data_IF_039830508377
#
_entry.id   IF_039830508377
#
_cell.length_a   1.000
_cell.length_b   1.000
_cell.length_c   1.000
_cell.angle_alpha   90.00
_cell.angle_beta   90.00
_cell.angle_gamma   90.00
#
_symmetry.space_group_name_H-M   'P 1'
#
loop_
_entity.id
_entity.type
_entity.pdbx_description
1 polymer ?
#
# COMPACT_ATOMS: atom_id res chain seq x y z
N UNK A 1 -23.97 -18.15 4.08
CA UNK A 1 -22.91 -16.57 4.22
C UNK A 1 -22.34 -17.03 5.54
N UNK A 2 -21.89 -18.28 6.22
CA UNK A 2 -20.97 -18.61 7.42
C UNK A 2 -20.77 -17.76 8.12
N UNK A 3 -21.76 -16.70 8.72
CA UNK A 3 -21.33 -15.07 9.53
C UNK A 3 -21.97 -15.83 10.45
N UNK A 4 -21.24 -15.86 11.96
CA UNK A 4 -21.52 -16.13 13.25
C UNK A 4 -22.45 -15.06 13.74
N UNK A 5 -23.83 -15.45 14.61
CA UNK A 5 -24.31 -14.05 15.44
C UNK A 5 -23.82 -13.48 16.04
N UNK A 6 -23.14 -13.57 16.92
CA UNK A 6 -22.06 -13.20 17.89
C UNK A 6 -21.56 -11.74 17.25
N UNK A 7 -21.46 -11.95 16.17
CA UNK A 7 -20.62 -10.99 15.61
C UNK A 7 -21.38 -9.55 14.57
N UNK A 8 -22.59 -10.34 15.19
CA UNK A 8 -23.70 -8.96 14.52
C UNK A 8 -24.07 -8.51 15.40
N UNK A 9 -24.02 -8.45 16.85
CA UNK A 9 -24.52 -8.18 18.45
C UNK A 9 -23.45 -6.62 18.26
N UNK A 10 -23.95 -5.79 18.89
CA UNK A 10 -23.23 -4.42 18.99
C UNK A 10 -22.43 -4.66 20.39
N UNK A 11 -21.06 -4.21 19.94
CA UNK A 11 -20.01 -4.03 21.08
C UNK A 11 -19.79 -2.70 21.91
N UNK A 12 -19.18 -2.45 23.09
CA UNK A 12 -19.04 -1.46 23.19
C UNK A 12 -17.31 -0.75 23.07
N UNK A 13 -17.13 0.39 22.99
CA UNK A 13 -15.56 0.51 23.35
C UNK A 13 -14.73 0.29 23.83
N UNK A 14 -15.34 -0.17 25.25
CA UNK A 14 -14.88 -0.64 26.37
C UNK A 14 -14.37 -2.17 26.54
N UNK A 15 -14.91 -3.26 25.46
CA UNK A 15 -14.90 -4.37 25.02
C UNK A 15 -13.73 -4.62 24.92
N UNK A 16 -13.04 -3.57 24.25
CA UNK A 16 -12.24 -3.66 22.74
C UNK A 16 -10.87 -2.99 23.81
N UNK A 17 -11.23 -2.63 25.14
CA UNK A 17 -9.90 -1.79 26.03
C UNK A 17 -9.24 -3.04 26.93
N UNK A 18 -8.00 -3.17 26.21
CA UNK A 18 -6.79 -4.01 27.20
C UNK A 18 -6.25 -3.55 28.49
N UNK A 19 -6.75 -3.38 29.55
CA UNK A 19 -6.28 -3.00 31.30
C UNK A 19 -4.96 -3.52 31.01
N UNK A 20 -4.29 -4.06 30.28
CA UNK A 20 -2.64 -4.62 30.82
C UNK A 20 -2.18 -4.09 30.17
N UNK A 21 -2.39 -2.55 29.45
CA UNK A 21 -1.14 -2.74 28.35
C UNK A 21 -0.37 -1.07 29.21
N UNK A 22 0.39 -1.29 28.87
CA UNK A 22 2.01 0.02 29.31
C UNK A 22 1.87 1.29 28.89
N UNK A 23 0.86 1.11 28.02
CA UNK A 23 0.52 2.63 27.34
C UNK A 23 -0.97 3.48 27.18
N UNK A 24 -1.44 3.64 28.54
CA UNK A 24 -2.61 3.90 28.84
C UNK A 24 -3.42 4.58 27.71
N UNK A 25 -2.98 5.90 27.47
CA UNK A 25 -2.90 6.54 26.25
C UNK A 25 -3.29 6.09 24.56
N UNK A 26 -2.13 4.94 24.15
CA UNK A 26 -2.01 4.57 23.51
C UNK A 26 -2.81 3.49 23.46
N UNK A 27 -3.08 3.30 24.20
CA UNK A 27 -4.41 1.94 24.54
C UNK A 27 -5.68 2.30 24.41
N UNK A 28 -6.31 3.30 24.54
CA UNK A 28 -7.17 4.40 24.42
C UNK A 28 -7.85 4.20 22.85
N UNK A 29 -6.80 4.74 22.25
CA UNK A 29 -6.94 5.04 20.42
C UNK A 29 -7.06 3.44 20.21
N UNK A 30 -6.17 3.16 20.47
CA UNK A 30 -6.41 1.62 19.88
C UNK A 30 -7.29 0.47 20.41
N UNK A 31 -8.35 0.96 21.40
CA UNK A 31 -9.48 0.14 21.56
C UNK A 31 -10.73 1.24 20.79
N UNK A 32 -10.73 2.39 20.57
CA UNK A 32 -11.57 2.83 19.41
C UNK A 32 -10.91 2.77 18.26
N UNK A 33 -9.64 2.50 17.24
CA UNK A 33 -9.84 1.51 16.39
C UNK A 33 -9.79 0.11 15.91
N UNK A 34 -9.76 -0.55 16.77
CA UNK A 34 -10.43 -1.81 17.27
C UNK A 34 -12.50 -1.80 17.11
N UNK A 35 -12.96 -1.44 17.77
CA UNK A 35 -14.23 -0.78 18.08
C UNK A 35 -15.04 -0.35 16.86
N UNK A 36 -13.79 0.67 16.05
CA UNK A 36 -14.42 1.35 14.81
C UNK A 36 -14.30 0.20 13.64
N UNK A 37 -13.01 -0.55 13.03
CA UNK A 37 -13.37 -1.87 12.53
C UNK A 37 -14.32 -2.49 12.98
N UNK A 38 -14.59 -3.26 13.25
CA UNK A 38 -15.59 -4.00 14.09
C UNK A 38 -16.91 -3.45 14.22
N UNK A 39 -17.19 -2.42 14.48
CA UNK A 39 -18.60 -1.25 13.69
C UNK A 39 -18.65 -1.22 12.17
N UNK A 40 -17.64 -1.01 11.79
CA UNK A 40 -17.67 -1.33 10.24
C UNK A 40 -17.79 -2.35 9.55
N UNK A 41 -17.24 -3.26 10.16
CA UNK A 41 -17.45 -5.05 9.63
C UNK A 41 -18.92 -5.50 9.81
N UNK A 42 -19.13 -5.30 10.99
CA UNK A 42 -20.66 -5.55 11.16
C UNK A 42 -21.47 -4.85 10.56
N UNK A 43 -21.33 -3.53 10.04
CA UNK A 43 -22.87 -3.05 9.47
C UNK A 43 -22.37 -3.63 7.86
N UNK A 44 -21.42 -4.45 7.70
CA UNK A 44 -20.92 -4.32 5.80
C UNK A 44 -22.05 -5.94 5.98
N UNK A 45 -22.06 -6.73 7.21
CA UNK A 45 -21.97 -7.94 7.20
C UNK A 45 -23.73 -8.05 7.51
N UNK A 46 -24.35 -6.75 8.03
CA UNK A 46 -25.67 -6.67 8.06
C UNK A 46 -26.47 -6.57 7.22
N UNK A 47 -25.47 -5.61 6.43
CA UNK A 47 -25.95 -5.54 4.96
C UNK A 47 -25.96 -6.64 4.18
N UNK A 48 -25.58 -7.14 3.76
CA UNK A 48 -24.84 -8.62 3.14
C UNK A 48 -26.17 -9.21 3.16
N UNK A 49 -26.67 -9.14 5.24
CA UNK A 49 -27.26 -10.35 5.18
C UNK A 49 -28.74 -9.78 4.90
N UNK A 50 -28.79 -8.55 4.82
CA UNK A 50 -30.21 -7.88 4.48
C UNK A 50 -30.44 -8.11 2.85
N UNK A 51 -29.45 -7.96 2.15
CA UNK A 51 -29.19 -8.00 0.95
C UNK A 51 -29.86 -9.18 0.61
N UNK A 52 -29.24 -10.69 1.02
CA UNK A 52 -29.38 -11.96 0.74
C UNK A 52 -31.44 -12.48 1.66
N UNK A 53 -31.44 -12.02 2.77
CA UNK A 53 -32.85 -11.88 3.06
C UNK A 53 -33.90 -11.28 1.98
N UNK A 54 -33.54 -10.38 1.40
CA UNK A 54 -34.14 -10.05 0.35
C UNK A 54 -34.28 -10.29 -1.08
N UNK A 55 -33.21 -10.78 -1.14
CA UNK A 55 -33.18 -12.05 -2.31
C UNK A 55 -34.29 -13.48 -2.06
N UNK A 56 -34.18 -14.18 -1.20
CA UNK A 56 -34.72 -14.79 -0.49
C UNK A 56 -36.62 -14.45 -0.45
N UNK A 57 -36.69 -13.26 0.10
CA UNK A 57 -38.19 -13.03 -0.10
C UNK A 57 -38.93 -12.65 -1.53
N UNK A 58 -38.29 -12.19 -2.06
CA UNK A 58 -38.22 -11.91 -3.29
C UNK A 58 -38.54 -13.19 -4.34
N UNK A 59 -37.39 -14.24 -3.59
CA UNK A 59 -37.57 -15.92 -3.96
C UNK A 59 -39.54 -16.44 -4.00
N UNK A 60 -39.07 -15.84 -2.54
CA UNK A 60 -40.84 -16.80 -1.32
C UNK A 60 -41.99 -15.76 -2.15
N UNK A 61 -42.05 -14.74 -2.54
CA UNK A 61 -42.84 -13.84 -2.96
C UNK A 61 -43.20 -14.12 -4.56
N UNK A 62 -42.32 -14.26 -5.36
CA UNK A 62 -42.20 -15.12 -6.57
C UNK A 62 -42.92 -16.69 -6.68
N UNK A 63 -42.26 -17.18 -5.82
CA UNK A 63 -43.62 -19.23 -5.26
C UNK A 63 -44.67 -18.66 -4.74
N UNK A 64 -45.11 -17.23 -4.03
CA UNK A 64 -46.40 -17.16 -3.60
C UNK A 64 -47.23 -16.62 -3.92
N UNK A 65 -46.40 -15.35 -5.16
CA UNK A 65 -47.69 -15.24 -6.16
C UNK A 65 -47.96 -16.15 -7.15
N UNK A 66 -47.88 -17.10 -7.16
CA UNK A 66 -48.57 -18.06 -8.23
C UNK A 66 -49.58 -18.57 -7.14
N UNK A 67 -50.75 -17.80 -7.98
CA UNK A 67 -52.52 -17.95 -7.47
C UNK A 67 -52.90 -19.81 -8.25
N UNK A 68 -53.72 -20.83 -7.41
CA UNK A 68 -53.83 -21.83 -7.87
C UNK A 68 -54.69 -22.20 -8.97
N UNK A 69 -54.82 -21.49 -9.76
CA UNK A 69 -55.45 -21.09 -10.93
C UNK A 69 -54.61 -20.57 -12.21
N UNK A 70 -53.97 -21.70 -12.88
CA UNK A 70 -54.26 -23.10 -14.02
C UNK A 70 -52.56 -23.49 -14.32
N UNK A 71 -53.02 -24.48 -14.28
CA UNK A 71 -51.59 -25.66 -14.56
C UNK A 71 -50.87 -25.28 -16.03
N UNK A 72 -50.02 -24.33 -15.92
CA UNK A 72 -48.89 -24.32 -16.94
C UNK A 72 -47.87 -24.78 -16.37
N UNK A 73 -46.73 -26.19 -16.50
CA UNK A 73 -46.17 -26.56 -15.67
C UNK A 73 -44.48 -25.61 -16.81
N UNK A 74 -43.67 -24.56 -15.93
CA UNK A 74 -42.75 -23.99 -16.69
C UNK A 74 -41.54 -24.97 -15.85
N UNK A 75 -40.82 -25.27 -16.83
CA UNK A 75 -39.83 -26.66 -17.04
C UNK A 75 -38.43 -26.46 -16.83
N UNK A 76 -37.87 -26.59 -15.74
CA UNK A 76 -36.91 -25.72 -15.00
C UNK A 76 -36.37 -26.61 -13.76
N UNK A 77 -36.37 -28.14 -14.05
CA UNK A 77 -36.11 -29.58 -12.69
C UNK A 77 -36.50 -30.42 -12.94
N UNK A 78 -37.78 -30.95 -13.96
CA UNK A 78 -38.37 -32.07 -13.92
C UNK A 78 -37.78 -32.78 -15.49
N UNK A 79 -36.88 -32.82 -15.88
CA UNK A 79 -36.07 -33.01 -17.19
C UNK A 79 -35.94 -34.75 -16.47
N UNK A 80 -35.12 -35.42 -15.58
CA UNK A 80 -34.52 -36.60 -15.51
C UNK A 80 -35.42 -37.25 -14.60
N UNK A 81 -36.71 -36.92 -14.19
CA UNK A 81 -37.45 -37.94 -13.67
C UNK A 81 -39.02 -38.63 -14.67
N UNK A 82 -38.94 -37.75 -15.97
CA UNK A 82 -39.18 -38.28 -16.64
C UNK A 82 -38.68 -39.51 -17.54
N UNK A 83 -37.75 -39.61 -17.63
CA UNK A 83 -36.78 -40.84 -18.71
C UNK A 83 -36.93 -41.93 -17.74
N UNK A 84 -36.62 -42.23 -16.38
CA UNK A 84 -36.93 -42.84 -15.62
C UNK A 84 -38.49 -43.80 -16.00
N UNK A 85 -39.52 -42.96 -15.65
CA UNK A 85 -40.78 -42.90 -16.16
C UNK A 85 -41.14 -43.37 -17.09
N UNK A 86 -40.48 -43.30 -18.28
CA UNK A 86 -41.18 -43.51 -19.37
C UNK A 86 -40.56 -45.47 -19.97
N UNK A 87 -38.77 -45.26 -19.46
CA UNK A 87 -38.29 -46.64 -19.54
C UNK A 87 -39.38 -47.63 -18.66
N UNK A 88 -39.87 -46.95 -17.61
CA UNK A 88 -40.40 -48.24 -16.87
C UNK A 88 -41.82 -48.71 -17.60
N UNK A 89 -42.72 -47.11 -17.71
CA UNK A 89 -44.08 -47.02 -18.80
C UNK A 89 -43.44 -48.07 -19.99
N UNK A 90 -42.61 -47.83 -20.96
CA UNK A 90 -42.72 -48.80 -22.06
C UNK A 90 -42.34 -50.59 -21.66
N UNK A 91 -41.44 -51.05 -20.33
CA UNK A 91 -41.84 -52.46 -19.64
C UNK A 91 -43.15 -52.17 -19.53
N UNK A 92 -43.91 -51.32 -18.61
CA UNK A 92 -45.36 -51.79 -18.28
C UNK A 92 -46.75 -52.27 -19.17
N UNK A 93 -46.14 -51.22 -20.95
CA UNK A 93 -46.97 -51.22 -21.90
C UNK A 93 -46.68 -52.40 -22.70
N UNK A 94 -45.02 -53.02 -22.48
CA UNK A 94 -44.98 -53.96 -22.72
C UNK A 94 -45.53 -55.17 -22.17
N UNK A 95 -45.76 -55.49 -21.13
CA UNK A 95 -46.01 -56.58 -20.10
C UNK A 95 -47.13 -57.11 -20.88
N UNK A 96 -48.26 -55.43 -20.96
CA UNK A 96 -49.43 -55.44 -20.78
C UNK A 96 -49.88 -55.96 -22.54
N UNK A 97 -49.24 -55.58 -23.53
CA UNK A 97 -49.28 -55.90 -25.06
C UNK A 97 -48.58 -57.28 -24.80
N UNK A 98 -48.07 -58.08 -23.77
CA UNK A 98 -47.62 -59.44 -24.03
C UNK A 98 -48.78 -60.06 -23.21
N UNK A 99 -49.44 -59.70 -22.36
CA UNK A 99 -50.99 -60.58 -21.98
C UNK A 99 -52.13 -60.02 -22.91
N UNK A 100 -52.07 -58.66 -23.79
CA UNK A 100 -52.86 -59.32 -24.73
C UNK A 100 -52.29 -59.75 -26.16
N UNK A 101 -51.16 -60.21 -26.34
CA UNK A 101 -51.45 -60.80 -27.49
C UNK A 101 -51.27 -62.29 -27.05
N UNK A 102 -50.93 -63.03 -25.72
CA UNK A 102 -51.27 -64.12 -24.92
C UNK A 102 -52.62 -64.35 -25.14
N UNK A 103 -53.52 -63.15 -24.92
CA UNK A 103 -55.16 -63.69 -25.10
C UNK A 103 -55.28 -63.66 -26.33
N UNK A 104 -54.87 -63.24 -27.22
CA UNK A 104 -55.21 -63.34 -28.93
C UNK A 104 -54.41 -64.38 -29.37
N UNK A 105 -53.82 -64.96 -28.78
CA UNK A 105 -52.93 -66.49 -29.54
C UNK A 105 -53.59 -67.55 -28.89
N UNK A 106 -54.45 -67.57 -27.09
CA UNK A 106 -54.78 -68.24 -27.11
C UNK A 106 -56.09 -68.27 -27.85
N UNK A 107 -56.73 -67.02 -28.05
CA UNK A 107 -58.39 -66.98 -29.29
C UNK A 107 -57.72 -67.52 -30.48
N UNK A 108 -56.61 -66.92 -30.99
CA UNK A 108 -56.16 -67.40 -32.22
C UNK A 108 -55.67 -69.41 -32.26
N UNK A 109 -55.31 -69.93 -30.97
CA UNK A 109 -54.93 -71.33 -31.26
C UNK A 109 -56.39 -71.63 -31.17
N UNK A 110 -57.09 -71.66 -30.48
CA UNK A 110 -58.72 -71.72 -30.33
C UNK A 110 -59.17 -71.69 -32.41
N UNK A 111 -58.89 -70.60 -32.61
CA UNK A 111 -59.68 -70.76 -33.49
C UNK A 111 -58.50 -71.13 -34.98
N UNK A 112 -57.57 -71.42 -34.88
CA UNK A 112 -56.33 -72.32 -35.61
C UNK A 112 -56.90 -73.70 -35.50
N UNK A 113 -56.75 -73.94 -34.23
CA UNK A 113 -57.33 -75.43 -33.84
C UNK A 113 -58.50 -75.71 -35.05
N UNK A 114 -59.61 -74.83 -34.17
CA UNK A 114 -61.19 -74.45 -35.67
C UNK A 114 -60.94 -74.46 -36.74
N UNK A 115 -59.64 -74.28 -36.79
CA UNK A 115 -59.75 -73.93 -39.37
C UNK A 115 -58.25 -75.22 -39.59
N UNK A 116 -57.49 -75.71 -38.41
CA UNK A 116 -56.66 -76.74 -38.57
C UNK A 116 -57.33 -77.66 -39.25
N UNK A 117 -58.43 -78.18 -37.87
CA UNK A 117 -59.36 -79.19 -38.24
C UNK A 117 -60.13 -79.12 -39.64
N UNK A 118 -60.68 -77.74 -40.35
CA UNK A 118 -60.45 -77.73 -41.85
C UNK A 118 -59.73 -77.69 -42.73
N UNK A 119 -58.48 -77.03 -42.44
CA UNK A 119 -57.18 -76.80 -43.11
C UNK A 119 -56.60 -78.39 -43.21
N UNK A 120 -56.65 -79.38 -42.36
CA UNK A 120 -55.69 -80.26 -42.33
C UNK A 120 -56.63 -81.35 -43.71
N UNK A 121 -57.57 -80.73 -43.89
CA UNK A 121 -58.57 -81.25 -44.91
C UNK A 121 -58.52 -80.35 -46.11
N UNK A 122 -58.02 -79.02 -46.47
CA UNK A 122 -57.46 -78.45 -47.48
C UNK A 122 -55.79 -78.14 -47.55
N UNK A 123 -55.01 -78.40 -46.95
CA UNK A 123 -53.40 -78.31 -47.37
C UNK A 123 -52.60 -79.52 -47.83
N UNK A 124 -53.37 -80.72 -47.94
CA UNK A 124 -53.16 -81.74 -48.72
C UNK A 124 -53.12 -81.22 -50.21
N UNK A 125 -53.88 -79.78 -50.68
CA UNK A 125 -53.94 -79.71 -51.77
C UNK A 125 -53.32 -78.25 -52.44
N UNK A 126 -52.56 -77.63 -51.80
CA UNK A 126 -51.58 -76.42 -51.77
C UNK A 126 -49.88 -75.92 -51.16
N UNK A 127 -49.46 -77.16 -51.65
CA UNK A 127 -47.47 -77.74 -51.19
C UNK A 127 -46.91 -76.82 -52.38
N UNK A 128 -47.63 -76.65 -53.37
CA UNK A 128 -46.73 -76.29 -54.38
C UNK A 128 -46.47 -74.57 -55.17
N UNK A 129 -46.94 -73.99 -54.73
CA UNK A 129 -46.37 -72.14 -55.27
C UNK A 129 -45.87 -71.23 -54.58
N UNK A 130 -45.08 -71.22 -53.95
CA UNK A 130 -44.63 -70.11 -53.05
C UNK A 130 -43.12 -69.99 -53.14
N UNK A 131 -42.52 -71.03 -53.44
CA UNK A 131 -40.87 -71.10 -53.95
C UNK A 131 -40.38 -69.44 -54.49
N UNK A 132 -41.16 -69.19 -55.18
CA UNK A 132 -41.04 -67.91 -56.48
C UNK A 132 -40.75 -66.78 -55.93
N UNK A 133 -41.03 -66.41 -54.98
CA UNK A 133 -40.74 -64.89 -54.22
C UNK A 133 -39.73 -64.43 -53.74
N UNK A 134 -38.68 -65.28 -52.98
CA UNK A 134 -37.39 -64.82 -52.43
C UNK A 134 -36.33 -64.53 -53.19
N UNK A 135 -36.10 -63.93 -54.16
CA UNK A 135 -34.80 -63.59 -54.95
C UNK A 135 -35.09 -62.22 -55.84
N UNK A 136 -36.06 -61.42 -55.46
CA UNK A 136 -36.42 -59.99 -55.66
C UNK A 136 -35.49 -59.07 -54.52
N UNK A 137 -35.92 -59.29 -53.33
CA UNK A 137 -35.49 -58.44 -52.23
C UNK A 137 -33.69 -58.49 -51.79
N UNK A 138 -33.11 -59.20 -52.48
CA UNK A 138 -31.86 -58.77 -52.14
C UNK A 138 -31.00 -57.97 -53.23
N UNK A 139 -31.20 -57.13 -53.58
CA UNK A 139 -30.42 -56.20 -54.82
C UNK A 139 -30.69 -54.44 -54.53
N UNK A 140 -32.04 -54.75 -53.58
CA UNK A 140 -32.01 -53.23 -52.88
C UNK A 140 -31.04 -52.43 -52.02
N UNK A 141 -30.32 -53.37 -51.27
CA UNK A 141 -29.35 -53.07 -50.30
C UNK A 141 -28.14 -53.25 -50.62
N UNK A 142 -27.87 -53.02 -51.57
CA UNK A 142 -26.49 -52.48 -52.00
C UNK A 142 -25.94 -51.14 -52.45
N UNK A 143 -26.98 -50.69 -52.75
CA UNK A 143 -27.04 -48.90 -53.68
C UNK A 143 -27.10 -47.70 -52.77
N UNK A 144 -27.04 -48.29 -51.00
CA UNK A 144 -27.67 -47.41 -50.36
C UNK A 144 -25.95 -47.09 -49.29
N UNK A 145 -24.76 -47.71 -49.65
CA UNK A 145 -23.34 -47.90 -49.21
C UNK A 145 -23.04 -46.86 -49.35
N UNK A 146 -23.23 -47.12 -50.55
CA UNK A 146 -22.29 -45.67 -51.57
C UNK A 146 -21.98 -44.22 -51.16
N UNK A 147 -22.92 -43.42 -51.26
CA UNK A 147 -23.90 -42.14 -50.93
C UNK A 147 -23.30 -41.65 -49.90
N UNK A 148 -22.88 -42.76 -48.55
CA UNK A 148 -22.08 -42.33 -47.60
C UNK A 148 -20.84 -41.59 -47.20
N UNK A 149 -19.92 -42.44 -48.66
CA UNK A 149 -18.38 -42.45 -47.84
C UNK A 149 -17.94 -40.98 -48.74
N UNK A 150 -18.73 -40.16 -49.68
CA UNK A 150 -18.27 -38.74 -50.19
C UNK A 150 -17.98 -37.39 -49.62
N UNK A 151 -19.53 -37.93 -48.59
CA UNK A 151 -19.85 -36.82 -47.89
C UNK A 151 -18.65 -36.08 -46.17
N UNK A 152 -17.73 -37.19 -45.87
CA UNK A 152 -16.69 -37.29 -45.61
C UNK A 152 -15.23 -36.36 -45.72
N UNK A 153 -15.36 -36.44 -46.83
CA UNK A 153 -13.92 -35.79 -47.30
C UNK A 153 -13.72 -34.37 -47.48
N UNK A 154 -14.64 -33.84 -47.73
CA UNK A 154 -15.11 -32.63 -47.85
C UNK A 154 -14.93 -31.05 -46.75
N UNK A 155 -15.14 -32.60 -45.45
CA UNK A 155 -14.88 -31.74 -44.31
C UNK A 155 -14.02 -31.29 -43.56
N UNK A 156 -13.06 -32.04 -43.96
CA UNK A 156 -11.61 -32.07 -43.90
C UNK A 156 -10.76 -30.78 -44.50
N UNK A 157 -10.98 -30.47 -45.63
CA UNK A 157 -9.86 -29.66 -46.03
C UNK A 157 -10.25 -28.13 -45.93
N UNK A 158 -11.39 -28.05 -44.95
CA UNK A 158 -12.04 -26.21 -44.71
C UNK A 158 -11.05 -25.87 -43.73
N UNK A 159 -10.60 -26.96 -42.42
CA UNK A 159 -10.20 -26.89 -41.38
C UNK A 159 -8.71 -26.11 -40.85
N UNK A 160 -7.89 -26.87 -42.03
CA UNK A 160 -6.23 -26.69 -42.36
C UNK A 160 -6.10 -25.22 -43.27
N UNK A 161 -7.36 -24.32 -43.44
CA UNK A 161 -6.61 -23.03 -44.43
C UNK A 161 -6.98 -22.23 -42.92
N UNK A 162 -7.87 -22.51 -42.17
CA UNK A 162 -8.09 -21.35 -41.18
C UNK A 162 -7.10 -20.96 -39.98
N UNK A 163 -5.90 -21.99 -39.52
CA UNK A 163 -5.38 -21.96 -38.71
C UNK A 163 -4.21 -21.22 -39.29
N UNK A 164 -3.58 -21.00 -40.27
CA UNK A 164 -2.50 -19.99 -40.89
C UNK A 164 -2.77 -18.66 -40.98
N UNK A 165 -3.68 -18.03 -40.96
CA UNK A 165 -3.89 -16.63 -41.31
C UNK A 165 -3.65 -16.06 -39.76
N UNK A 166 -4.74 -16.93 -38.77
CA UNK A 166 -3.95 -16.08 -37.22
C UNK A 166 -2.81 -16.04 -36.80
N UNK A 167 -1.71 -17.16 -37.26
CA UNK A 167 -0.55 -17.32 -36.96
C UNK A 167 0.62 -15.87 -37.73
N UNK A 168 -0.01 -15.62 -38.56
CA UNK A 168 0.57 -14.55 -39.19
C UNK A 168 0.60 -13.34 -38.47
N UNK A 169 -1.04 -12.71 -38.13
CA UNK A 169 -1.40 -11.27 -37.56
C UNK A 169 -0.74 -11.34 -35.61
N UNK A 170 -0.23 -12.11 -35.19
CA UNK A 170 0.41 -12.20 -33.99
C UNK A 170 1.65 -11.68 -33.62
N UNK A 171 3.05 -11.68 -35.34
CA UNK A 171 4.02 -11.97 -35.41
C UNK A 171 4.05 -9.79 -35.67
N UNK A 172 2.92 -9.59 -36.52
CA UNK A 172 2.54 -7.97 -36.75
C UNK A 172 2.24 -7.22 -35.39
N UNK A 173 2.27 -7.20 -34.64
CA UNK A 173 1.80 -6.17 -33.52
C UNK A 173 2.74 -6.71 -32.42
N UNK A 174 3.87 -7.22 -32.21
CA UNK A 174 5.11 -7.38 -31.43
C UNK A 174 5.87 -6.65 -32.13
N UNK A 175 6.37 -6.45 -33.39
CA UNK A 175 6.99 -5.57 -34.11
C UNK A 175 6.40 -4.19 -33.85
N UNK A 176 5.32 -3.33 -33.95
CA UNK A 176 5.23 -1.82 -33.31
C UNK A 176 5.15 -1.44 -32.31
N UNK A 177 5.17 -2.46 -31.37
CA UNK A 177 5.76 -2.08 -29.75
C UNK A 177 6.78 -1.65 -29.52
N UNK A 178 7.62 -2.39 -30.20
CA UNK A 178 9.31 -2.33 -30.20
C UNK A 178 10.06 -1.11 -30.57
N UNK A 179 9.02 -0.70 -31.67
CA UNK A 179 9.58 0.38 -32.44
C UNK A 179 9.05 1.67 -31.91
N UNK A 180 8.20 1.81 -31.07
CA UNK A 180 7.63 2.77 -29.82
C UNK A 180 8.21 3.06 -28.89
N UNK A 181 8.63 2.05 -28.48
CA UNK A 181 9.95 2.14 -27.00
C UNK A 181 11.04 2.49 -27.27
N UNK A 182 11.68 2.40 -28.57
CA UNK A 182 12.82 2.89 -28.92
C UNK A 182 12.95 4.04 -29.13
N UNK A 183 11.94 4.99 -30.17
CA UNK A 183 11.44 6.19 -29.97
C UNK A 183 11.57 6.78 -28.67
N UNK A 184 11.10 6.52 -27.73
CA UNK A 184 10.83 7.02 -26.07
C UNK A 184 12.26 7.10 -25.70
N UNK A 185 13.05 6.15 -25.74
CA UNK A 185 14.39 6.03 -25.08
C UNK A 185 15.18 7.15 -25.70
N UNK A 186 15.34 7.06 -27.27
CA UNK A 186 16.24 8.25 -27.71
C UNK A 186 15.93 9.55 -27.88
N UNK A 187 14.34 10.26 -27.18
CA UNK A 187 14.15 11.56 -26.81
C UNK A 187 14.47 11.59 -25.39
N UNK A 188 14.77 11.19 -24.18
CA UNK A 188 15.13 11.13 -23.15
C UNK A 188 16.89 11.28 -23.31
N UNK A 189 17.11 11.03 -23.84
CA UNK A 189 18.75 10.58 -24.08
C UNK A 189 19.35 12.34 -24.60
N UNK A 190 18.46 12.96 -25.40
CA UNK A 190 18.53 14.18 -26.48
C UNK A 190 18.33 14.80 -25.46
N UNK A 191 17.21 14.61 -24.45
CA UNK A 191 16.87 15.73 -23.00
C UNK A 191 17.93 15.76 -21.92
N UNK A 192 18.70 14.84 -21.70
CA UNK A 192 19.68 14.53 -20.99
C UNK A 192 21.22 15.36 -21.30
N UNK A 193 21.23 15.14 -23.40
CA UNK A 193 22.33 15.88 -23.40
C UNK A 193 22.40 17.65 -24.04
N UNK A 194 21.19 17.86 -23.57
CA UNK A 194 20.60 19.22 -23.67
C UNK A 194 21.10 19.66 -22.11
N UNK A 195 20.42 19.24 -20.93
CA UNK A 195 21.26 19.58 -19.66
C UNK A 195 22.33 19.77 -19.67
N UNK A 196 23.44 18.66 -20.10
CA UNK A 196 24.89 18.72 -20.37
C UNK A 196 25.32 19.77 -20.52
N UNK A 197 24.78 20.31 -22.05
CA UNK A 197 25.55 21.74 -22.50
C UNK A 197 25.02 22.92 -21.79
N UNK A 198 23.54 22.63 -21.15
CA UNK A 198 23.62 23.75 -20.15
C UNK A 198 24.39 24.16 -18.99
N UNK A 199 24.89 22.65 -17.99
CA UNK A 199 25.90 22.58 -17.38
C UNK A 199 27.53 23.20 -17.33
N UNK A 200 27.29 22.87 -18.64
CA UNK A 200 29.21 23.17 -19.26
C UNK A 200 28.75 24.69 -19.45
N UNK A 201 28.36 25.99 -20.40
CA UNK A 201 27.92 27.30 -20.18
C UNK A 201 28.03 27.98 -19.04
N UNK A 202 27.24 27.35 -18.00
CA UNK A 202 27.07 27.89 -16.67
C UNK A 202 28.35 28.07 -15.77
N UNK A 203 29.49 27.01 -16.22
CA UNK A 203 30.62 26.89 -15.46
C UNK A 203 31.81 28.17 -16.18
N UNK A 204 31.70 28.12 -18.04
CA UNK A 204 32.66 29.28 -18.38
C UNK A 204 32.48 30.38 -18.02
N UNK A 205 30.64 30.78 -17.69
CA UNK A 205 30.76 32.65 -17.42
C UNK A 205 31.14 32.57 -16.06
N UNK A 206 31.05 31.70 -15.11
CA UNK A 206 31.97 30.94 -13.47
C UNK A 206 33.33 31.61 -13.86
N UNK A 207 34.10 31.17 -14.81
CA UNK A 207 35.33 30.97 -15.05
C UNK A 207 35.68 32.60 -15.46
N UNK A 208 34.76 33.24 -16.32
CA UNK A 208 35.36 34.76 -17.10
C UNK A 208 35.00 36.26 -16.41
N UNK A 209 33.97 35.44 -15.41
CA UNK A 209 34.08 36.73 -13.81
C UNK A 209 35.27 36.63 -12.91
N UNK A 210 35.56 35.48 -12.85
CA UNK A 210 36.99 35.20 -11.87
C UNK A 210 38.16 35.99 -12.11
N UNK A 211 38.52 36.30 -13.77
CA UNK A 211 39.15 36.58 -14.74
C UNK A 211 39.68 37.90 -14.48
N UNK A 212 38.42 38.65 -14.49
CA UNK A 212 37.90 39.81 -14.55
C UNK A 212 38.56 40.58 -13.32
N UNK A 213 38.09 39.96 -12.32
CA UNK A 213 38.30 40.60 -11.07
C UNK A 213 39.86 40.62 -10.28
N UNK A 214 40.61 39.16 -10.98
CA UNK A 214 42.00 39.36 -11.04
C UNK A 214 43.28 40.47 -11.79
N UNK A 215 42.57 41.00 -12.97
CA UNK A 215 42.60 41.94 -13.68
C UNK A 215 42.55 43.53 -13.12
N UNK A 216 41.70 43.67 -12.48
CA UNK A 216 41.19 44.80 -11.50
C UNK A 216 42.20 44.67 -10.50
N UNK A 217 42.12 43.66 -9.83
CA UNK A 217 43.46 43.65 -8.39
C UNK A 217 44.71 44.42 -8.72
N UNK A 218 45.51 43.71 -10.12
CA UNK A 218 46.69 44.18 -10.65
C UNK A 218 47.02 45.38 -10.82
N UNK A 219 46.25 46.17 -11.03
CA UNK A 219 46.12 47.41 -11.72
C UNK A 219 45.91 48.33 -10.66
N UNK A 220 45.82 48.11 -9.15
CA UNK A 220 45.29 49.12 -8.05
C UNK A 220 46.83 48.74 -7.36
N UNK A 221 47.59 47.78 -7.53
CA UNK A 221 49.00 47.79 -6.99
C UNK A 221 49.98 48.64 -7.90
N UNK A 222 49.70 48.26 -9.05
CA UNK A 222 50.84 49.50 -10.05
C UNK A 222 50.81 50.92 -9.94
N UNK A 223 49.77 51.25 -9.44
CA UNK A 223 49.51 52.66 -8.61
C UNK A 223 50.21 53.32 -7.69
N UNK A 224 50.17 52.15 -6.81
CA UNK A 224 50.72 52.83 -5.73
C UNK A 224 52.67 52.52 -5.54
N UNK A 225 53.20 51.96 -6.19
CA UNK A 225 54.46 52.05 -6.57
C UNK A 225 54.84 53.26 -6.91
N UNK A 226 54.39 54.33 -7.98
CA UNK A 226 54.60 54.81 -8.71
C UNK A 226 54.67 55.96 -7.90
N UNK A 227 54.15 56.46 -6.43
CA UNK A 227 54.16 57.69 -5.85
C UNK A 227 55.15 57.48 -4.33
N UNK A 228 55.73 56.57 -4.13
CA UNK A 228 56.57 55.79 -3.27
C UNK A 228 58.70 56.59 -4.10
N UNK A 229 58.08 56.78 -5.27
CA UNK A 229 59.33 56.77 -5.97
C UNK A 229 59.99 58.64 -6.14
N UNK A 230 59.03 59.35 -5.82
CA UNK A 230 58.31 61.17 -6.28
C UNK A 230 59.02 61.77 -4.75
N UNK A 231 58.62 60.87 -3.58
CA UNK A 231 58.77 61.99 -2.43
C UNK A 231 60.70 61.63 -1.85
N UNK A 232 60.87 61.09 -2.50
CA UNK A 232 63.14 60.76 -2.03
C UNK A 232 63.53 61.93 -2.81
N UNK A 233 63.18 62.49 -3.75
CA UNK A 233 64.06 63.73 -4.46
C UNK A 233 63.82 65.16 -3.79
N UNK A 234 62.98 65.15 -3.08
CA UNK A 234 62.70 66.61 -2.26
C UNK A 234 63.38 67.11 -0.70
N UNK A 235 64.34 65.63 -0.46
CA UNK A 235 65.19 66.19 1.05
C UNK A 235 66.22 66.66 0.94
N UNK A 236 66.87 66.43 -0.23
CA UNK A 236 68.26 66.67 -0.07
C UNK A 236 69.03 68.10 -0.28
N UNK A 237 67.88 69.37 -0.66
CA UNK A 237 68.12 70.42 -1.01
C UNK A 237 68.49 71.46 0.14
N UNK A 238 68.14 71.41 1.64
CA UNK A 238 67.79 71.90 2.29
C UNK A 238 68.60 72.08 3.57
N UNK A 239 69.90 71.64 3.39
CA UNK A 239 71.52 71.61 4.57
C UNK A 239 72.07 72.48 4.86
N UNK A 240 72.29 73.20 3.79
CA UNK A 240 73.29 74.09 3.13
C UNK A 240 73.87 75.64 3.79
N UNK A 241 72.59 75.95 4.40
CA UNK A 241 73.16 77.68 4.69
C UNK A 241 73.22 78.31 6.55
N UNK A 242 73.57 77.18 7.24
CA UNK A 242 73.69 78.34 8.69
C UNK A 242 74.47 78.25 9.38
N UNK A 243 75.63 77.83 9.60
CA UNK A 243 77.02 77.79 9.90
C UNK A 243 78.12 79.45 10.03
N UNK A 244 77.47 80.06 10.42
CA UNK A 244 78.92 81.42 9.75
C UNK A 244 78.76 82.85 11.31
N UNK A 245 78.05 82.95 11.94
CA UNK A 245 77.81 84.19 12.49
C UNK A 245 77.68 83.96 13.92
N UNK A 246 78.89 84.20 15.01
CA UNK A 246 78.86 85.13 16.28
C UNK A 246 80.59 84.88 17.06
N UNK A 247 80.85 85.82 17.28
CA UNK A 247 82.15 85.89 17.60
C UNK A 247 82.37 87.53 18.45
N UNK A 248 82.28 88.71 18.48
CA UNK A 248 82.69 89.77 18.56
C UNK A 248 82.05 91.08 19.57
N UNK A 249 82.12 90.86 21.16
CA UNK A 249 81.79 91.86 21.69
C UNK A 249 82.39 91.83 23.47
N UNK A 250 83.50 91.82 24.02
CA UNK A 250 83.63 91.65 25.35
C UNK A 250 85.34 92.31 25.43
N UNK A 251 85.46 93.25 26.37
CA UNK A 251 86.67 94.29 26.66
C UNK A 251 86.39 95.57 26.17
N UNK A 252 85.83 96.57 27.69
CA UNK A 252 87.13 97.42 28.56
C UNK A 252 86.46 98.43 29.18
N UNK A 253 86.60 98.19 30.77
CA UNK A 253 86.21 99.26 32.02
C UNK A 253 86.43 99.31 33.08
N UNK A 254 87.30 99.05 33.99
CA UNK A 254 87.03 99.30 35.70
C UNK A 254 88.59 100.11 36.41
N UNK A 255 89.73 101.00 36.13
CA UNK A 255 90.61 101.30 36.78
C UNK A 255 90.88 102.89 37.47
N UNK A 256 89.64 103.31 37.78
CA UNK A 256 89.79 104.41 38.09
C UNK A 256 89.20 104.85 39.43
N UNK A 257 90.38 104.35 40.32
CA UNK A 257 90.10 103.71 41.54
C UNK A 257 90.05 104.49 42.32
N UNK A 258 90.50 105.41 42.94
CA UNK A 258 91.53 106.17 43.94
C UNK A 258 91.37 107.29 44.73
N UNK A 259 90.98 108.04 44.80
CA UNK A 259 90.19 109.44 45.47
C UNK A 259 89.36 108.91 46.60
N UNK A 260 89.11 107.45 46.50
CA UNK A 260 88.10 106.75 47.68
C UNK A 260 88.80 107.01 49.06
N UNK A 261 90.11 107.40 49.24
CA UNK A 261 90.56 107.18 50.82
C UNK A 261 90.51 107.75 52.29
N UNK A 262 89.91 108.90 51.58
CA UNK A 262 89.44 109.92 52.81
C UNK A 262 88.31 110.02 53.02
N UNK A 263 87.42 110.20 51.91
CA UNK A 263 85.68 110.02 52.06
C UNK A 263 85.79 108.51 53.64
N UNK A 264 87.36 107.64 53.09
CA UNK A 264 87.33 106.25 53.64
C UNK A 264 87.02 106.19 55.40
N UNK A 265 86.51 107.38 56.35
CA UNK A 265 87.91 107.03 57.76
C UNK A 265 86.21 107.35 58.30
N UNK A 266 85.11 108.52 57.68
CA UNK A 266 83.91 108.72 57.68
C UNK A 266 82.98 107.97 57.54
N UNK A 267 83.63 107.14 56.11
CA UNK A 267 82.59 105.75 55.51
C UNK A 267 82.84 104.42 56.76
N UNK A 268 83.99 105.00 57.42
CA UNK A 268 83.80 103.96 58.11
C UNK A 268 82.95 103.93 59.74
N UNK A 269 83.11 105.16 60.14
CA UNK A 269 81.98 104.88 61.34
C UNK A 269 80.42 105.01 61.07
N UNK A 270 80.64 105.50 59.99
CA UNK A 270 78.60 105.19 59.50
C UNK A 270 78.67 104.35 58.78
N UNK A 271 79.82 103.57 58.39
CA UNK A 271 79.92 102.14 57.61
C UNK A 271 79.50 100.95 58.79
N UNK A 272 80.53 101.34 59.90
CA UNK A 272 79.51 100.02 60.91
C UNK A 272 78.30 100.38 61.48
N UNK A 273 77.51 101.46 61.99
CA UNK A 273 76.32 101.87 62.29
C UNK A 273 75.56 101.06 61.41
N UNK A 274 75.61 101.72 59.49
CA UNK A 274 75.29 100.85 58.64
C UNK A 274 75.31 99.22 58.49
N UNK A 275 76.45 98.95 59.23
CA UNK A 275 76.88 97.41 59.38
C UNK A 275 75.90 97.01 60.37
N UNK A 276 75.53 97.52 61.50
CA UNK A 276 74.94 97.07 62.40
C UNK A 276 73.07 96.83 61.85
N UNK A 277 73.11 98.08 61.17
CA UNK A 277 71.85 97.77 60.52
C UNK A 277 71.57 96.92 59.07
N UNK A 278 72.52 96.86 58.81
CA UNK A 278 72.55 95.87 57.62
C UNK A 278 72.39 94.34 57.97
N UNK A 279 72.96 94.42 59.18
CA UNK A 279 72.73 92.81 60.09
C UNK A 279 71.27 92.68 60.21
N UNK A 280 71.11 93.30 61.05
CA UNK A 280 69.61 93.45 61.54
C UNK A 280 68.72 93.34 60.38
N UNK A 281 68.87 93.67 59.45
CA UNK A 281 68.08 93.32 57.98
C UNK A 281 68.31 92.01 57.51
N UNK A 282 69.63 91.72 57.49
CA UNK A 282 69.85 90.38 57.00
C UNK A 282 69.48 89.50 57.87
N UNK A 283 69.12 89.77 58.79
CA UNK A 283 68.44 88.75 60.19
C UNK A 283 67.24 88.61 60.18
N UNK A 284 66.28 90.04 59.35
CA UNK A 284 65.08 89.92 59.40
C UNK A 284 64.64 89.30 57.95
N UNK A 285 65.70 89.67 57.02
CA UNK A 285 65.54 89.29 55.32
C UNK A 285 65.58 87.85 55.46
N UNK A 286 66.89 87.03 56.11
CA UNK A 286 66.78 85.56 56.64
C UNK A 286 65.90 85.22 57.24
N UNK A 287 65.07 85.69 58.59
CA UNK A 287 63.77 84.97 59.07
C UNK A 287 62.88 84.87 57.87
N UNK A 288 62.66 86.57 57.39
CA UNK A 288 61.54 86.11 56.26
C UNK A 288 62.07 85.20 54.78
N UNK A 289 62.70 85.34 54.64
CA UNK A 289 63.00 84.40 53.63
C UNK A 289 62.96 82.87 54.05
N UNK A 290 63.33 82.34 55.67
CA UNK A 290 63.16 80.73 56.07
C UNK A 290 61.55 81.36 56.40
N UNK A 291 60.75 82.11 57.07
CA UNK A 291 58.99 81.89 56.96
C UNK A 291 58.78 81.68 55.43
N UNK A 292 58.67 82.58 54.28
CA UNK A 292 58.58 82.45 53.14
C UNK A 292 59.04 80.75 52.87
N UNK A 293 60.05 80.04 53.06
CA UNK A 293 60.27 79.19 52.18
C UNK A 293 59.72 77.90 53.04
N UNK A 294 59.04 78.05 54.20
CA UNK A 294 58.66 77.12 54.71
C UNK A 294 57.36 77.26 54.54
N UNK A 295 56.62 78.80 54.51
CA UNK A 295 54.89 78.40 53.61
C UNK A 295 55.50 77.59 52.63
N UNK A 296 56.22 78.18 51.85
CA UNK A 296 55.93 77.16 50.05
C UNK A 296 56.36 75.91 50.51
N UNK A 297 57.20 75.48 51.42
CA UNK A 297 56.95 74.04 51.90
C UNK A 297 55.91 73.51 52.43
N UNK A 298 55.24 74.11 52.94
CA UNK A 298 53.75 73.60 53.65
C UNK A 298 52.61 73.97 52.44
N UNK A 299 52.60 74.50 51.26
CA UNK A 299 52.03 74.85 50.02
C UNK A 299 52.51 73.15 49.53
N UNK A 300 53.68 73.28 49.02
CA UNK A 300 54.16 72.12 48.06
C UNK A 300 53.64 70.73 48.59
N UNK A 301 54.27 70.77 49.91
CA UNK A 301 53.40 69.19 50.94
C UNK A 301 51.66 69.04 50.74
N UNK A 302 50.89 70.14 50.94
CA UNK A 302 49.89 70.17 51.13
C UNK A 302 49.12 69.76 49.43
N UNK A 303 49.92 70.46 48.04
CA UNK A 303 49.69 70.24 47.03
C UNK A 303 49.59 68.78 46.51
N UNK A 304 51.19 68.12 46.77
CA UNK A 304 51.44 66.77 46.71
C UNK A 304 50.35 65.55 47.81
N UNK A 305 49.92 66.26 48.68
CA UNK A 305 48.94 65.11 49.15
C UNK A 305 47.56 65.36 48.62
N UNK A 306 47.41 66.81 48.13
CA UNK A 306 45.91 66.32 47.39
C UNK A 306 46.30 65.62 45.73
N UNK A 307 47.21 65.87 44.84
CA UNK A 307 47.27 65.17 43.97
C UNK A 307 47.39 63.42 44.31
N UNK A 308 48.14 62.89 45.51
CA UNK A 308 48.16 61.34 45.89
C UNK A 308 46.77 61.32 46.26
N UNK A 309 45.82 62.11 46.78
CA UNK A 309 44.54 61.73 46.69
C UNK A 309 43.59 61.47 45.60
N UNK A 310 44.38 62.51 44.50
CA UNK A 310 43.29 62.76 43.41
C UNK A 310 43.57 61.34 42.89
N UNK A 311 45.02 60.89 42.34
CA UNK A 311 45.67 59.92 42.26
C UNK A 311 45.23 58.25 42.81
N UNK A 312 44.85 58.38 43.93
CA UNK A 312 44.04 57.46 45.18
C UNK A 312 42.20 57.35 44.44
N UNK A 313 41.82 58.38 43.91
CA UNK A 313 40.64 58.76 44.28
C UNK A 313 40.42 57.90 41.93
N UNK A 314 41.10 58.01 41.50
CA UNK A 314 41.34 57.78 39.91
C UNK A 314 41.55 56.44 39.79
N UNK A 315 42.35 56.35 40.76
CA UNK A 315 42.68 54.72 40.92
C UNK A 315 41.68 53.85 41.01
N UNK A 316 40.80 53.97 42.12
CA UNK A 316 39.75 53.32 42.39
C UNK A 316 38.46 53.34 41.69
N UNK A 317 38.64 54.36 40.33
CA UNK A 317 37.11 54.53 40.12
C UNK A 317 37.22 53.42 38.90
N UNK A 318 38.89 53.90 38.28
CA UNK A 318 39.29 52.54 37.29
C UNK A 318 39.34 51.25 37.18
N UNK A 319 39.20 51.28 39.06
CA UNK A 319 39.03 50.16 39.55
C UNK A 319 37.86 49.37 39.24
N UNK A 320 36.89 50.38 40.16
CA UNK A 320 35.46 50.54 39.84
C UNK A 320 35.01 49.98 38.47
N UNK A 321 35.51 50.77 37.75
CA UNK A 321 35.07 50.17 36.11
C UNK A 321 35.59 48.96 35.47
N UNK A 322 36.94 48.76 36.08
CA UNK A 322 37.79 47.50 35.49
C UNK A 322 36.02 46.25 36.26
N UNK A 323 36.11 46.04 37.69
CA UNK A 323 34.90 45.12 38.00
C UNK A 323 33.54 45.30 37.29
N UNK A 324 33.16 46.36 37.10
CA UNK A 324 31.79 46.87 36.33
C UNK A 324 31.87 45.81 35.16
N UNK A 325 32.99 46.31 34.07
CA UNK A 325 33.52 45.12 33.50
C UNK A 325 33.65 43.85 33.15
N UNK A 326 33.82 43.46 34.01
CA UNK A 326 34.52 42.13 34.24
C UNK A 326 32.84 41.30 34.53
N UNK A 327 32.49 42.23 35.83
CA UNK A 327 31.15 41.42 36.34
C UNK A 327 30.09 41.42 34.76
N UNK A 328 29.97 42.06 34.04
CA UNK A 328 29.21 42.64 32.85
C UNK A 328 29.37 41.21 32.03
N UNK A 329 30.58 41.26 31.45
CA UNK A 329 31.21 40.18 30.79
C UNK A 329 31.01 38.65 31.21
N UNK A 330 31.10 38.52 32.59
CA UNK A 330 30.76 37.31 33.37
C UNK A 330 29.11 37.02 33.43
N UNK A 331 28.45 38.65 33.97
CA UNK A 331 26.75 37.78 33.56
C UNK A 331 26.04 38.06 32.05
N UNK A 332 26.77 38.47 30.70
CA UNK A 332 26.66 38.17 29.56
C UNK A 332 27.42 36.71 29.12
N UNK A 333 27.98 36.14 29.73
CA UNK A 333 28.47 35.15 29.35
C UNK A 333 27.89 33.73 30.43
N UNK A 334 27.14 33.99 31.34
CA UNK A 334 26.11 33.20 32.27
C UNK A 334 24.58 33.58 31.26
N UNK A 335 24.30 34.55 30.58
CA UNK A 335 23.21 34.41 30.00
C UNK A 335 22.86 33.79 28.76
N UNK A 336 24.53 34.20 27.83
CA UNK A 336 24.76 33.03 26.39
C UNK A 336 24.50 31.56 27.01
N UNK A 337 25.03 30.96 27.97
CA UNK A 337 25.48 29.43 29.09
C UNK A 337 23.85 29.54 28.77
N UNK A 338 23.10 30.39 29.61
CA UNK A 338 21.69 29.79 30.37
C UNK A 338 20.40 29.45 28.71
N UNK A 339 21.09 30.69 28.31
CA UNK A 339 20.49 30.34 26.55
C UNK A 339 20.65 29.60 26.08
N UNK A 340 21.98 28.71 25.93
CA UNK A 340 22.14 27.64 24.83
C UNK A 340 21.58 26.28 25.71
N UNK A 341 21.41 26.33 27.30
CA UNK A 341 20.71 24.91 28.05
C UNK A 341 19.53 25.25 27.55
N UNK A 342 18.66 26.46 27.98
CA UNK A 342 17.27 26.04 27.51
C UNK A 342 16.47 26.11 25.65
N UNK A 343 17.69 26.19 24.82
CA UNK A 343 17.20 25.76 23.61
C UNK A 343 17.49 24.19 23.89
N UNK A 344 18.48 23.90 24.35
CA UNK A 344 18.80 22.63 24.13
C UNK A 344 17.64 21.66 24.94
N UNK A 345 17.69 22.18 26.21
CA UNK A 345 16.33 21.09 26.91
C UNK A 345 15.22 21.54 26.18
N UNK A 346 14.98 22.54 25.33
CA UNK A 346 13.25 22.72 24.31
C UNK A 346 13.61 21.94 22.97
N UNK A 347 14.69 21.77 22.74
CA UNK A 347 15.36 20.48 21.46
C UNK A 347 14.74 19.25 21.89
N UNK A 348 15.40 19.39 23.05
CA UNK A 348 15.76 18.03 24.20
C UNK A 348 14.10 17.19 24.00
N UNK A 349 13.11 18.10 24.67
CA UNK A 349 11.86 18.28 25.10
C UNK A 349 10.80 17.65 23.56
N UNK A 350 11.18 18.93 22.66
CA UNK A 350 10.68 18.43 21.09
C UNK A 350 11.05 17.30 20.56
N UNK A 351 12.52 16.62 20.79
CA UNK A 351 12.83 15.75 20.29
C UNK A 351 11.68 14.11 20.55
N UNK A 352 12.09 14.28 22.52
CA UNK A 352 11.16 13.33 23.39
C UNK A 352 9.57 13.09 22.62
N UNK A 353 9.01 14.55 22.48
CA UNK A 353 7.39 14.65 21.70
C UNK A 353 7.42 13.74 20.58
N UNK A 354 8.39 14.14 19.82
CA UNK A 354 8.58 13.55 17.59
C UNK A 354 8.46 11.86 18.11
N UNK A 355 9.54 11.06 19.00
CA UNK A 355 9.53 10.01 19.81
C UNK A 355 8.38 9.63 19.85
N UNK A 356 7.86 9.93 20.92
CA UNK A 356 6.55 9.67 21.66
C UNK A 356 5.77 9.43 20.49
N UNK A 357 5.11 10.17 19.88
CA UNK A 357 4.39 10.43 18.67
C UNK A 357 4.17 9.16 17.36
N UNK A 358 5.40 9.22 17.07
CA UNK A 358 6.16 8.17 16.05
C UNK A 358 6.18 6.80 16.76
N UNK A 359 6.48 6.61 18.03
CA UNK A 359 6.13 5.10 18.57
C UNK A 359 5.15 4.97 18.73
N UNK A 360 3.68 5.55 19.01
CA UNK A 360 2.18 5.81 18.74
C UNK A 360 1.95 5.60 17.84
N UNK A 361 2.15 6.00 16.40
CA UNK A 361 1.92 6.01 15.27
C UNK A 361 2.13 4.33 14.44
N UNK A 362 3.38 3.97 15.47
CA UNK A 362 3.95 2.91 14.64
C UNK A 362 3.09 1.90 15.33
N UNK A 363 2.89 1.48 16.41
CA UNK A 363 1.71 1.03 17.34
C UNK A 363 0.30 0.93 17.15
N UNK A 364 -0.05 1.69 16.65
CA UNK A 364 -1.32 2.26 15.70
C UNK A 364 -1.21 1.34 14.42
N UNK A 365 -0.26 1.67 14.01
CA UNK A 365 -0.18 0.67 12.52
C UNK A 365 -0.06 -0.55 11.90
N UNK A 366 0.59 -1.26 13.03
CA UNK A 366 0.94 -2.22 13.67
C UNK A 366 -0.19 -3.22 13.60
N UNK A 367 -1.29 -2.77 14.83
CA UNK A 367 -2.23 -2.61 15.25
C UNK A 367 -3.64 -2.69 13.95
N UNK A 368 -3.53 -1.79 13.16
CA UNK A 368 -4.57 -1.81 11.90
C UNK A 368 -3.46 -3.04 10.84
N UNK A 369 -2.63 -3.22 11.07
CA UNK A 369 -2.31 -4.29 10.10
C UNK A 369 -2.66 -5.59 10.70
N UNK A 370 -2.30 -6.10 12.09
CA UNK A 370 -3.05 -7.10 12.74
C UNK A 370 -4.71 -7.47 12.43
N UNK A 371 -5.69 -6.06 12.43
CA UNK A 371 -6.74 -5.93 12.37
C UNK A 371 -6.84 -6.59 10.65
N UNK A 372 -6.62 -6.17 9.71
CA UNK A 372 -6.63 -6.65 8.35
C UNK A 372 -6.48 -8.07 8.40
N UNK A 373 -5.46 -8.39 8.76
CA UNK A 373 -4.78 -9.30 8.41
C UNK A 373 -5.47 -10.61 9.43
N UNK A 374 -5.87 -10.18 10.63
CA UNK A 374 -7.18 -11.28 11.42
C UNK A 374 -8.66 -11.37 10.07
N UNK A 375 -8.94 -10.12 9.84
CA UNK A 375 -10.31 -10.12 8.73
C UNK A 375 -10.53 -10.73 7.89
N UNK A 376 -8.67 -10.76 7.07
CA UNK A 376 -8.64 -12.01 5.73
C UNK A 376 -9.05 -13.35 6.59
N UNK A 377 -8.24 -13.65 7.55
CA UNK A 377 -8.37 -14.89 8.31
C UNK A 377 -9.88 -15.35 8.17
N UNK A 378 -10.32 -14.45 8.66
CA UNK A 378 -11.91 -14.87 9.43
C UNK A 378 -12.74 -15.10 8.25
N UNK A 379 -12.20 -14.22 7.26
CA UNK A 379 -13.29 -14.57 6.04
C UNK A 379 -12.53 -15.27 5.25
N UNK A 380 -11.17 -16.00 5.07
CA UNK A 380 -10.96 -17.37 4.63
C UNK A 380 -11.88 -18.76 5.49
N UNK A 381 -12.38 -18.63 7.21
CA UNK A 381 -13.11 -18.92 7.61
C UNK A 381 -14.47 -19.11 7.64
N UNK A 382 -14.95 -17.86 7.37
CA UNK A 382 -16.05 -18.16 6.87
C UNK A 382 -16.45 -18.62 5.12
N UNK A 383 -15.20 -18.65 4.40
CA UNK A 383 -15.76 -19.48 3.20
C UNK A 383 -15.34 -20.54 3.11
N UNK A 384 -14.47 -21.36 4.10
CA UNK A 384 -14.29 -22.77 4.74
C UNK A 384 -15.70 -22.97 5.16
N UNK A 385 -16.21 -22.89 5.86
CA UNK A 385 -17.79 -22.98 6.40
C UNK A 385 -18.94 -23.10 5.39
N UNK A 386 -18.96 -22.34 4.03
CA UNK A 386 -19.64 -21.93 3.33
C UNK A 386 -19.30 -23.03 2.27
N UNK A 387 -18.09 -23.62 1.83
CA UNK A 387 -17.86 -24.33 1.15
C UNK A 387 -18.11 -25.95 1.94
N UNK A 388 -17.63 -26.23 3.07
CA UNK A 388 -18.63 -27.24 3.71
C UNK A 388 -19.86 -27.35 3.52
N UNK A 389 -20.74 -26.56 3.98
CA UNK A 389 -22.36 -26.55 4.00
C UNK A 389 -22.50 -27.18 2.43
N UNK A 390 -22.20 -26.26 1.59
CA UNK A 390 -22.36 -27.14 0.02
C UNK A 390 -22.16 -27.82 -0.32
N UNK A 391 -20.71 -28.71 0.13
CA UNK A 391 -20.12 -29.88 0.19
C UNK A 391 -21.25 -30.54 0.46
N UNK A 392 -21.74 -30.53 1.86
CA UNK A 392 -22.75 -31.44 2.21
C UNK A 392 -24.41 -31.26 2.06
N UNK A 393 -24.76 -30.42 1.20
CA UNK A 393 -25.64 -29.98 0.37
C UNK A 393 -25.75 -31.13 -0.87
N UNK A 394 -24.77 -31.58 -1.25
CA UNK A 394 -24.15 -31.63 -2.16
C UNK A 394 -24.30 -33.05 -2.19
N UNK A 395 -23.29 -33.74 -1.47
CA UNK A 395 -22.99 -34.88 -0.48
C UNK A 395 -24.82 -35.43 -0.35
N UNK A 396 -25.75 -35.05 0.13
CA UNK A 396 -27.20 -35.03 0.68
C UNK A 396 -27.90 -35.06 -0.89
N UNK A 397 -27.84 -33.99 -2.04
CA UNK A 397 -28.56 -34.45 -3.11
C UNK A 397 -28.30 -35.51 -3.67
N UNK A 398 -26.59 -35.52 -4.01
CA UNK A 398 -25.85 -37.11 -4.50
C UNK A 398 -27.02 -38.55 -3.64
N UNK A 399 -26.58 -38.74 -2.29
CA UNK A 399 -27.53 -39.58 -1.92
C UNK A 399 -29.24 -39.67 -2.22
N UNK A 400 -29.45 -38.94 -2.45
CA UNK A 400 -31.23 -38.86 -3.04
C UNK A 400 -31.58 -39.32 -4.19
N UNK A 401 -30.68 -38.90 -4.96
CA UNK A 401 -30.28 -39.56 -6.38
C UNK A 401 -30.00 -40.96 -6.42
N UNK A 402 -28.97 -41.15 -5.53
CA UNK A 402 -29.08 -42.63 -5.29
C UNK A 402 -29.75 -43.14 -5.00
N UNK A 403 -30.75 -43.24 -4.22
CA UNK A 403 -31.78 -43.95 -3.80
C UNK A 403 -32.71 -43.81 -4.54
N UNK A 404 -32.75 -42.66 -5.10
CA UNK A 404 -34.17 -42.76 -6.68
C UNK A 404 -33.42 -43.49 -7.65
N UNK A 405 -32.70 -43.82 -7.58
CA UNK A 405 -31.95 -44.39 -8.58
C UNK A 405 -31.84 -46.02 -8.34
N UNK A 406 -31.42 -46.49 -7.02
CA UNK A 406 -31.93 -47.84 -6.54
C UNK A 406 -33.46 -48.37 -6.18
N UNK A 407 -34.14 -47.47 -5.95
CA UNK A 407 -36.10 -47.34 -6.82
C UNK A 407 -36.09 -47.82 -7.78
N UNK A 408 -35.83 -47.24 -8.77
CA UNK A 408 -35.91 -47.48 -10.47
C UNK A 408 -35.09 -48.76 -10.46
N UNK A 409 -34.34 -48.66 -10.19
CA UNK A 409 -33.41 -50.01 -10.89
C UNK A 409 -34.07 -51.23 -9.91
N UNK A 410 -34.82 -51.41 -8.67
CA UNK A 410 -35.07 -52.65 -7.85
C UNK A 410 -37.19 -52.42 -8.99
N UNK A 411 -37.86 -51.31 -9.03
CA UNK A 411 -38.49 -51.22 -10.00
C UNK A 411 -38.38 -52.13 -11.09
N UNK A 412 -37.64 -51.76 -12.22
CA UNK A 412 -37.15 -52.39 -13.06
C UNK A 412 -36.78 -53.66 -13.02
N UNK A 413 -35.95 -54.42 -11.99
CA UNK A 413 -36.08 -56.27 -11.84
C UNK A 413 -37.31 -56.65 -11.46
N UNK A 414 -38.46 -55.91 -10.68
CA UNK A 414 -39.64 -56.54 -10.00
C UNK A 414 -40.15 -56.55 -11.54
N UNK A 415 -40.41 -55.61 -12.36
CA UNK A 415 -41.09 -55.92 -13.90
C UNK A 415 -40.54 -56.91 -15.11
N UNK A 416 -38.97 -57.23 -14.94
CA UNK A 416 -38.71 -58.13 -15.46
C UNK A 416 -39.17 -59.36 -14.94
N UNK A 417 -38.64 -59.89 -13.63
CA UNK A 417 -39.35 -61.10 -13.00
C UNK A 417 -40.91 -61.44 -13.45
N UNK A 418 -41.69 -60.05 -13.19
CA UNK A 418 -43.39 -60.32 -13.55
C UNK A 418 -43.52 -60.75 -15.28
N UNK A 419 -42.41 -60.40 -15.97
CA UNK A 419 -42.31 -60.39 -17.59
C UNK A 419 -42.22 -62.10 -17.63
N UNK A 420 -40.86 -62.61 -16.66
CA UNK A 420 -40.28 -63.94 -16.77
C UNK A 420 -41.44 -64.98 -16.45
N UNK A 421 -42.25 -64.46 -15.42
CA UNK A 421 -43.35 -65.10 -14.67
C UNK A 421 -44.51 -65.46 -16.00
N UNK A 422 -44.76 -63.98 -16.19
CA UNK A 422 -46.30 -64.27 -17.23
C UNK A 422 -45.86 -65.26 -18.50
N UNK A 423 -44.53 -65.04 -18.78
CA UNK A 423 -43.89 -66.09 -19.99
C UNK A 423 -43.82 -67.85 -19.64
N UNK A 424 -43.82 -67.37 -18.43
CA UNK A 424 -43.98 -69.19 -17.67
C UNK A 424 -45.08 -69.23 -17.49
N UNK A 425 -45.87 -68.42 -17.34
CA UNK A 425 -47.12 -69.36 -17.00
C UNK A 425 -48.22 -69.08 -18.23
N UNK A 426 -47.98 -68.24 -18.82
CA UNK A 426 -47.99 -68.81 -20.34
C UNK A 426 -48.08 -69.81 -21.31
N UNK A 427 -46.20 -70.47 -20.87
CA UNK A 427 -46.25 -71.47 -21.85
C UNK A 427 -46.81 -72.53 -20.76
N UNK A 428 -46.98 -72.58 -19.56
CA UNK A 428 -47.56 -73.80 -18.79
C UNK A 428 -49.45 -73.85 -19.05
N UNK A 429 -49.54 -72.70 -19.41
CA UNK A 429 -51.13 -72.80 -20.05
C UNK A 429 -51.07 -73.14 -21.47
N UNK A 430 -50.52 -72.39 -22.28
CA UNK A 430 -50.52 -73.27 -23.62
C UNK A 430 -50.30 -74.90 -23.57
N UNK A 431 -49.43 -75.57 -22.49
CA UNK A 431 -49.19 -76.75 -22.16
C UNK A 431 -50.53 -77.32 -21.94
N UNK A 432 -51.12 -77.08 -21.10
CA UNK A 432 -52.21 -77.31 -20.51
C UNK A 432 -53.59 -77.25 -21.09
N UNK A 433 -53.51 -76.20 -22.25
CA UNK A 433 -54.53 -76.33 -23.90
C UNK A 433 -53.84 -77.57 -24.22
N UNK A 434 -52.77 -77.80 -24.57
CA UNK A 434 -52.52 -78.89 -25.56
C UNK A 434 -53.05 -80.09 -25.13
N UNK A 435 -52.46 -80.00 -24.00
CA UNK A 435 -52.75 -81.45 -23.09
C UNK A 435 -54.78 -81.73 -23.19
N UNK A 436 -55.55 -80.45 -22.81
CA UNK A 436 -57.18 -80.50 -22.54
C UNK A 436 -57.59 -81.32 -24.11
N UNK A 437 -56.62 -80.53 -24.89
CA UNK A 437 -57.30 -80.90 -26.44
C UNK A 437 -56.77 -81.98 -27.16
N UNK A 438 -55.50 -82.60 -26.73
CA UNK A 438 -55.46 -84.09 -26.51
C UNK A 438 -56.37 -84.88 -26.57
N UNK A 439 -56.39 -84.76 -25.12
CA UNK A 439 -57.71 -85.52 -23.89
C UNK A 439 -59.09 -85.73 -24.96
N UNK A 440 -59.17 -83.98 -25.51
CA UNK A 440 -60.40 -84.09 -25.95
C UNK A 440 -60.85 -84.53 -27.58
N UNK A 441 -59.05 -84.59 -28.50
CA UNK A 441 -59.23 -85.61 -29.35
C UNK A 441 -59.42 -87.13 -29.01
N UNK A 442 -58.60 -87.25 -28.32
CA UNK A 442 -58.75 -89.07 -27.76
C UNK A 442 -60.76 -89.57 -27.11
N UNK A 443 -61.04 -88.31 -26.65
CA UNK A 443 -62.27 -88.85 -25.81
C UNK A 443 -63.74 -88.59 -27.03
N UNK A 444 -63.13 -87.70 -28.41
CA UNK A 444 -64.05 -87.72 -29.48
C UNK A 444 -65.31 -86.58 -29.02
N UNK A 445 -65.13 -86.13 -27.91
CA UNK A 445 -66.63 -84.82 -27.19
C UNK A 445 -65.92 -83.62 -27.55
N UNK A 446 -66.12 -83.18 -28.85
CA UNK A 446 -66.31 -81.72 -29.88
C UNK A 446 -67.45 -80.84 -28.83
N UNK A 447 -68.29 -81.34 -28.55
CA UNK A 447 -69.43 -80.58 -28.06
C UNK A 447 -69.53 -79.34 -26.69
N UNK A 448 -67.94 -79.79 -26.01
CA UNK A 448 -68.02 -78.95 -24.82
C UNK A 448 -66.73 -78.41 -24.88
N UNK A 449 -66.01 -78.05 -25.89
CA UNK A 449 -64.74 -77.80 -26.16
C UNK A 449 -64.54 -76.39 -25.02
N UNK A 450 -65.65 -75.39 -25.21
CA UNK A 450 -65.57 -74.11 -25.00
C UNK A 450 -65.85 -74.13 -22.86
N UNK A 451 -66.64 -75.31 -22.36
CA UNK A 451 -66.67 -75.32 -21.05
C UNK A 451 -65.11 -75.72 -20.63
N UNK A 452 -64.39 -76.49 -21.14
CA UNK A 452 -63.21 -77.38 -20.67
C UNK A 452 -62.16 -76.45 -20.93
N UNK A 453 -61.75 -75.70 -22.02
CA UNK A 453 -61.07 -74.05 -22.10
C UNK A 453 -61.24 -73.17 -21.58
N UNK A 454 -62.53 -72.52 -20.29
CA UNK A 454 -62.77 -71.52 -19.70
C UNK A 454 -62.51 -72.35 -18.35
N UNK A 455 -62.74 -73.17 -17.80
CA UNK A 455 -62.53 -73.63 -16.50
C UNK A 455 -60.95 -73.98 -16.27
N UNK A 456 -59.87 -73.66 -16.96
CA UNK A 456 -58.85 -73.79 -16.63
C UNK A 456 -58.16 -72.17 -17.07
#
# INVERSE_FOLDING_TARGET
>A
MGIEPEELLPKSVNDFWMRNGRYALVEKEAAVLRYQHFEQMRQSRLEALRRERDVVMKEYESKSMVSPTKKTPRHIDSLDTDDASTLLKLEQRRLERIKQRQQKEIQAVIEMETKMAKIQQENSRRAAEDARRKLEYQKELRDRRDKLMTQKHEKEMKKKKQEDLEAAERKMRAKKEAEKEKLLQEEEQRKQARRQKEAMLCELERAAKAEEFRRQTEALLKQQEDQVAANRARMLEKERFVAQKMEQANKKRHMEAIEKRERANQRIQHALLQNQLALQKRKHDFDEKQAAAAERAKEIHKKTIAELKDRAQKQKKEEEIRQKRLAAARQHYQQNVSKIMTKRQQLEAKLAQVYEEKEKERVLHSLDKQLTTEEKLRNVERMKRVEEYHRMQMIQKISEEDVRSRTVKLKKQSLMEQRQKVALESMLRKHRITEAMEKLRANNKWDKIEETLYAL
#
